data_IF_731691133276
#
_entry.id   IF_731691133276
#
_cell.length_a   1.000
_cell.length_b   1.000
_cell.length_c   1.000
_cell.angle_alpha   90.00
_cell.angle_beta   90.00
_cell.angle_gamma   90.00
#
_symmetry.space_group_name_H-M   'P 1'
#
loop_
_entity.id
_entity.type
_entity.pdbx_description
1 polymer ?
#
# COMPACT_ATOMS: atom_id res chain seq x y z
N UNK A 1 -1.99 1.57 3.74
CA UNK A 1 -2.63 0.98 2.48
C UNK A 1 -1.70 0.91 1.50
N UNK A 2 -1.41 -0.27 1.13
CA UNK A 2 -0.81 -0.55 -0.22
C UNK A 2 -0.98 0.31 -1.62
N UNK A 3 -0.53 0.91 -2.22
CA UNK A 3 -0.41 1.68 -3.47
C UNK A 3 -0.22 1.43 -4.81
N UNK A 4 -1.06 0.45 -5.34
CA UNK A 4 -0.12 0.15 -6.65
C UNK A 4 0.52 0.51 -7.45
N UNK A 5 0.60 1.79 -7.19
CA UNK A 5 1.67 2.43 -7.90
C UNK A 5 3.52 1.74 -7.30
N UNK A 6 3.40 1.43 -6.26
CA UNK A 6 4.56 0.93 -5.54
C UNK A 6 4.76 -0.78 -5.26
N UNK A 7 4.11 -1.35 -6.17
CA UNK A 7 4.01 -2.84 -6.28
C UNK A 7 5.58 -3.50 -5.75
N UNK A 8 6.39 -3.29 -6.34
CA UNK A 8 7.88 -3.49 -5.47
C UNK A 8 8.21 -3.72 -4.28
N UNK A 9 7.59 -2.59 -3.66
CA UNK A 9 8.22 -1.99 -2.50
C UNK A 9 7.23 -3.25 -1.75
N UNK A 10 5.69 -3.02 -1.84
CA UNK A 10 4.97 -3.87 -1.22
C UNK A 10 5.09 -5.21 -1.48
N UNK A 11 5.46 -5.74 -2.28
CA UNK A 11 5.71 -7.48 -2.07
C UNK A 11 7.08 -7.43 -1.36
N UNK A 12 8.29 -6.73 -1.53
CA UNK A 12 9.20 -6.86 -0.76
C UNK A 12 8.87 -6.42 0.76
N UNK A 13 7.66 -5.81 1.56
CA UNK A 13 7.11 -5.81 2.69
C UNK A 13 6.78 -6.71 2.93
N UNK A 14 6.07 -7.43 2.22
CA UNK A 14 4.96 -8.63 2.99
C UNK A 14 5.91 -9.95 2.92
N UNK A 15 6.99 -9.86 1.97
CA UNK A 15 7.87 -11.29 2.02
C UNK A 15 8.47 -10.86 3.82
N UNK A 16 9.12 -9.32 3.81
CA UNK A 16 10.25 -9.50 5.01
C UNK A 16 8.85 -9.64 6.13
N UNK A 17 8.03 -9.30 6.25
CA UNK A 17 6.81 -9.53 7.12
C UNK A 17 6.16 -11.28 7.73
N UNK A 18 6.41 -12.03 6.35
CA UNK A 18 6.22 -13.71 6.45
C UNK A 18 7.63 -13.89 7.42
N UNK A 19 8.87 -13.25 6.33
CA UNK A 19 9.84 -13.84 7.41
C UNK A 19 9.91 -13.87 8.73
N UNK A 20 9.78 -12.52 9.07
CA UNK A 20 9.80 -12.55 10.32
C UNK A 20 8.90 -13.11 11.12
N UNK A 21 7.52 -13.18 10.95
CA UNK A 21 6.49 -14.33 11.37
C UNK A 21 7.01 -15.48 11.63
N UNK A 22 7.56 -16.22 10.69
CA UNK A 22 8.42 -17.63 10.40
C UNK A 22 9.59 -18.00 11.17
N UNK A 23 9.91 -16.71 11.62
CA UNK A 23 11.12 -17.36 12.27
C UNK A 23 10.63 -17.83 13.14
N UNK A 24 10.32 -17.55 14.65
CA UNK A 24 9.79 -18.55 15.63
C UNK A 24 9.87 -20.10 15.34
N UNK A 25 9.22 -19.97 14.21
CA UNK A 25 8.72 -21.44 13.68
C UNK A 25 9.34 -22.17 13.30
N UNK A 26 10.73 -21.53 12.81
CA UNK A 26 12.00 -22.20 11.81
C UNK A 26 12.80 -22.39 13.38
N UNK A 27 12.49 -21.73 14.32
CA UNK A 27 13.87 -22.09 15.47
C UNK A 27 13.03 -23.01 16.40
N UNK A 28 12.01 -23.02 16.58
CA UNK A 28 11.39 -24.02 17.26
C UNK A 28 11.26 -25.67 16.48
N UNK A 29 11.63 -25.66 15.28
CA UNK A 29 11.37 -27.08 14.29
C UNK A 29 12.29 -27.01 13.30
N UNK A 30 13.20 -28.40 13.18
CA UNK A 30 14.09 -28.54 12.36
C UNK A 30 12.99 -29.19 11.02
N UNK A 31 13.17 -28.23 10.11
CA UNK A 31 12.10 -28.26 9.01
C UNK A 31 13.14 -28.48 7.66
N UNK A 32 12.78 -29.56 6.64
CA UNK A 32 13.48 -30.13 6.00
C UNK A 32 13.04 -29.72 4.78
N UNK A 33 11.78 -29.60 4.69
CA UNK A 33 11.21 -29.52 3.47
C UNK A 33 9.76 -28.76 3.27
N UNK A 34 9.40 -28.15 2.74
CA UNK A 34 8.07 -27.29 2.55
C UNK A 34 6.59 -27.73 3.02
N UNK A 35 6.81 -28.98 2.60
CA UNK A 35 5.71 -29.68 3.49
C UNK A 35 5.58 -30.03 4.91
N UNK A 36 7.23 -30.07 5.21
CA UNK A 36 7.02 -29.75 7.12
C UNK A 36 5.97 -28.35 7.39
N UNK A 37 6.77 -27.82 6.96
CA UNK A 37 6.29 -25.96 7.52
C UNK A 37 4.86 -26.12 6.82
N UNK A 38 4.01 -26.68 6.22
CA UNK A 38 2.81 -26.61 5.62
C UNK A 38 2.09 -27.12 6.41
N UNK A 39 2.32 -28.57 6.94
CA UNK A 39 1.83 -29.22 7.65
C UNK A 39 1.21 -28.35 8.81
N UNK A 40 2.79 -27.95 10.14
CA UNK A 40 2.51 -26.81 10.77
C UNK A 40 1.56 -25.77 10.73
N UNK A 41 1.71 -25.37 9.64
CA UNK A 41 0.58 -24.18 9.12
C UNK A 41 -1.08 -24.23 9.44
N UNK A 42 -1.02 -25.40 8.84
CA UNK A 42 -2.46 -26.25 8.74
C UNK A 42 -2.60 -26.73 9.68
N UNK A 43 -2.27 -26.91 10.51
CA UNK A 43 -2.46 -27.86 11.87
C UNK A 43 -2.61 -26.63 13.16
N UNK A 44 -1.85 -25.66 12.96
CA UNK A 44 -1.94 -24.04 13.40
C UNK A 44 -3.25 -23.26 12.73
N UNK A 45 -3.06 -22.67 12.11
CA UNK A 45 -4.39 -22.79 11.04
C UNK A 45 -5.81 -23.63 11.65
N UNK A 46 -6.14 -24.93 12.03
CA UNK A 46 -7.21 -25.63 12.28
C UNK A 46 -7.64 -25.12 13.60
N UNK A 47 -6.66 -24.21 14.67
CA UNK A 47 -6.94 -24.26 15.46
C UNK A 47 -7.77 -22.99 16.05
N UNK A 48 -7.34 -21.86 15.60
CA UNK A 48 -7.81 -20.69 15.86
C UNK A 48 -8.42 -20.03 14.38
N UNK A 49 -9.26 -19.19 14.51
CA UNK A 49 -9.84 -18.18 13.38
C UNK A 49 -8.80 -17.50 12.96
N UNK A 50 -8.15 -16.78 13.96
CA UNK A 50 -7.02 -15.76 13.23
C UNK A 50 -5.60 -16.66 12.85
N UNK A 51 -5.54 -17.52 13.66
CA UNK A 51 -3.95 -18.02 12.53
C UNK A 51 -4.85 -18.46 11.76
N UNK A 52 -5.97 -18.61 11.40
CA UNK A 52 -6.42 -19.29 9.77
C UNK A 52 -6.37 -18.14 9.02
N UNK A 53 -6.86 -17.00 9.43
CA UNK A 53 -6.57 -15.77 8.18
C UNK A 53 -5.56 -15.81 7.86
N UNK A 54 -4.38 -15.04 8.83
CA UNK A 54 -3.01 -15.20 8.74
C UNK A 54 -2.23 -16.00 7.49
N UNK A 55 -2.29 -17.30 8.20
CA UNK A 55 -2.00 -18.61 7.12
C UNK A 55 -2.14 -18.23 5.82
N UNK A 56 -3.76 -18.64 5.60
CA UNK A 56 -4.22 -18.34 4.72
C UNK A 56 -4.88 -17.12 3.36
N UNK A 57 -4.58 -15.88 3.90
CA UNK A 57 -4.83 -14.49 3.60
C UNK A 57 -3.55 -13.93 3.03
N UNK A 58 -2.16 -14.19 4.34
CA UNK A 58 -0.67 -13.70 3.98
C UNK A 58 0.23 -14.67 3.64
N UNK A 59 0.09 -15.70 4.50
CA UNK A 59 1.88 -16.31 4.65
C UNK A 59 1.39 -17.17 3.10
N UNK A 60 0.71 -17.93 3.17
CA UNK A 60 0.18 -19.02 1.77
C UNK A 60 0.72 -17.85 0.27
N UNK A 61 -0.62 -16.88 0.35
CA UNK A 61 -0.39 -15.55 -0.89
C UNK A 61 1.14 -15.51 -1.44
N UNK A 62 1.76 -15.00 0.06
CA UNK A 62 3.02 -14.26 -0.31
C UNK A 62 4.00 -15.61 -0.86
N UNK A 63 3.64 -17.07 -0.38
CA UNK A 63 5.10 -18.02 -0.94
C UNK A 63 4.06 -18.12 -2.57
N UNK A 64 2.95 -18.27 -2.85
CA UNK A 64 2.27 -18.46 -4.10
C UNK A 64 2.93 -17.07 -5.23
N UNK A 65 3.02 -15.73 -4.19
CA UNK A 65 3.41 -14.91 -5.22
C UNK A 65 4.96 -15.30 -5.52
N UNK A 66 5.59 -15.28 -4.26
CA UNK A 66 7.09 -15.53 -4.81
C UNK A 66 6.97 -16.70 -5.62
N UNK A 67 6.64 -18.13 -5.67
CA UNK A 67 6.81 -18.32 -6.83
C UNK A 67 6.14 -18.44 -8.24
N UNK A 68 5.33 -17.46 -8.37
CA UNK A 68 4.76 -17.03 -9.94
C UNK A 68 6.05 -15.96 -10.23
N UNK A 69 6.42 -15.30 -9.06
CA UNK A 69 7.42 -14.25 -10.14
C UNK A 69 8.82 -15.24 -10.13
N UNK A 70 9.21 -16.08 -9.25
CA UNK A 70 9.77 -17.15 -9.85
C UNK A 70 9.49 -17.89 -10.99
N UNK A 71 8.52 -18.09 -11.51
CA UNK A 71 8.24 -18.84 -12.74
C UNK A 71 8.40 -17.54 -13.90
N UNK A 72 8.44 -16.62 -13.65
CA UNK A 72 8.22 -15.52 -14.74
C UNK A 72 9.48 -15.15 -15.23
N UNK A 73 10.74 -15.31 -13.83
CA UNK A 73 12.01 -14.74 -13.97
C UNK A 73 12.96 -16.20 -15.00
N UNK A 74 12.61 -17.36 -14.29
CA UNK A 74 12.82 -18.74 -14.90
C UNK A 74 12.53 -19.18 -16.15
N UNK A 75 11.02 -18.50 -16.53
CA UNK A 75 10.29 -18.28 -17.95
C UNK A 75 9.83 -20.30 -17.92
N UNK A 76 9.51 -20.79 -16.11
CA UNK A 76 9.23 -21.74 -16.08
C UNK A 76 7.36 -21.86 -16.40
N UNK A 77 7.12 -22.39 -17.38
CA UNK A 77 5.70 -22.52 -18.11
C UNK A 77 4.54 -23.06 -16.94
N UNK A 78 5.05 -24.33 -16.85
CA UNK A 78 4.10 -25.26 -16.25
C UNK A 78 3.88 -24.58 -14.59
N UNK A 79 5.13 -24.33 -13.82
CA UNK A 79 4.94 -23.63 -12.33
C UNK A 79 4.16 -22.04 -13.02
N UNK A 80 3.89 -21.46 -13.87
CA UNK A 80 3.39 -20.06 -14.02
C UNK A 80 2.11 -20.77 -13.73
N UNK A 81 1.69 -21.83 -14.57
CA UNK A 81 0.02 -21.95 -14.73
C UNK A 81 -0.09 -22.54 -13.56
N UNK A 82 0.47 -23.48 -12.28
CA UNK A 82 0.19 -24.04 -11.10
C UNK A 82 0.37 -22.46 -10.31
N UNK A 83 0.65 -21.51 -10.16
CA UNK A 83 0.46 -20.57 -9.34
C UNK A 83 -0.63 -19.28 -9.73
N UNK A 84 -0.15 -19.15 -11.06
CA UNK A 84 -2.05 -18.66 -11.66
C UNK A 84 -3.28 -19.33 -11.34
N UNK A 85 -3.53 -20.58 -11.10
CA UNK A 85 -4.71 -21.39 -10.90
C UNK A 85 -4.61 -21.62 -8.76
N UNK A 86 -3.44 -21.39 -8.44
CA UNK A 86 -3.35 -20.85 -7.26
C UNK A 86 -4.31 -20.37 -6.59
N UNK A 87 -3.29 -18.74 -7.22
CA UNK A 87 -4.09 -17.46 -6.67
C UNK A 87 -5.54 -17.20 -7.26
N UNK A 88 -6.01 -18.24 -7.76
CA UNK A 88 -7.17 -17.85 -8.57
C UNK A 88 -8.70 -17.51 -7.64
N UNK A 89 -8.62 -17.95 -6.23
CA UNK A 89 -9.74 -18.31 -5.28
C UNK A 89 -9.24 -16.78 -4.93
N UNK A 90 -8.13 -16.18 -4.43
CA UNK A 90 -8.24 -14.68 -3.96
C UNK A 90 -8.51 -13.88 -4.70
N UNK A 91 -8.25 -13.61 -6.26
CA UNK A 91 -9.45 -12.83 -6.55
C UNK A 91 -10.98 -12.68 -6.86
N UNK A 92 -11.33 -13.95 -6.53
CA UNK A 92 -13.03 -13.75 -6.03
C UNK A 92 -13.33 -13.34 -5.02
N UNK A 93 -12.40 -13.63 -3.64
CA UNK A 93 -12.48 -13.14 -2.24
C UNK A 93 -11.81 -11.49 -2.12
N UNK A 94 -11.48 -11.13 -2.88
CA UNK A 94 -10.62 -9.57 -2.97
C UNK A 94 -11.36 -8.71 -3.54
N UNK A 95 -12.64 -9.18 -4.30
CA UNK A 95 -13.79 -8.04 -5.29
C UNK A 95 -12.95 -7.53 -6.34
N UNK A 96 -11.85 -8.34 -7.25
CA UNK A 96 -10.91 -8.20 -8.04
C UNK A 96 -12.00 -8.84 -9.40
N UNK A 97 -13.10 -8.74 -9.13
CA UNK A 97 -13.68 -9.52 -10.71
C UNK A 97 -13.37 -9.75 -11.83
N UNK A 98 -12.66 -8.19 -12.44
CA UNK A 98 -12.21 -8.63 -13.74
C UNK A 98 -10.76 -9.53 -14.11
N UNK A 99 -10.02 -9.60 -12.84
CA UNK A 99 -9.07 -10.58 -12.72
C UNK A 99 -9.79 -11.73 -12.30
N UNK A 100 -10.99 -11.85 -11.95
CA UNK A 100 -11.09 -13.50 -11.12
C UNK A 100 -11.85 -13.78 -12.70
N UNK A 101 -13.01 -13.03 -13.47
CA UNK A 101 -13.12 -13.95 -14.52
C UNK A 101 -12.22 -13.98 -15.94
N UNK A 102 -11.25 -13.28 -16.14
CA UNK A 102 -11.06 -13.32 -17.14
C UNK A 102 -9.19 -13.75 -17.19
N UNK A 103 -9.19 -13.91 -15.64
CA UNK A 103 -7.71 -14.82 -15.02
C UNK A 103 -8.30 -16.59 -15.33
N UNK A 104 -9.53 -16.43 -14.94
CA UNK A 104 -10.06 -18.38 -15.04
C UNK A 104 -10.38 -18.52 -16.17
N UNK A 105 -11.01 -17.79 -17.25
CA UNK A 105 -11.02 -17.68 -18.77
C UNK A 105 -9.85 -18.10 -19.64
N UNK A 106 -8.38 -17.14 -18.64
CA UNK A 106 -7.15 -17.67 -19.07
C UNK A 106 -6.61 -18.68 -18.97
N UNK A 107 -6.47 -19.36 -18.04
CA UNK A 107 -6.53 -20.97 -17.54
C UNK A 107 -7.10 -22.11 -18.22
N UNK A 108 -8.37 -21.53 -18.96
CA UNK A 108 -9.59 -22.48 -19.59
C UNK A 108 -8.63 -22.24 -20.85
N UNK A 109 -8.32 -21.46 -21.84
CA UNK A 109 -8.59 -20.80 -23.18
C UNK A 109 -6.95 -21.58 -23.13
N UNK A 110 -5.93 -21.62 -22.01
CA UNK A 110 -4.66 -22.23 -22.47
C UNK A 110 -4.72 -23.65 -22.46
N UNK A 111 -5.46 -24.17 -21.40
CA UNK A 111 -5.45 -25.79 -21.72
C UNK A 111 -5.90 -26.52 -22.93
N UNK A 112 -6.84 -25.44 -24.10
CA UNK A 112 -7.15 -25.26 -25.68
C UNK A 112 -5.90 -25.07 -26.62
N UNK A 113 -4.86 -24.71 -26.05
CA UNK A 113 -3.94 -24.06 -27.01
C UNK A 113 -3.41 -24.95 -28.03
N UNK A 114 -3.11 -24.56 -29.63
CA UNK A 114 -2.27 -25.39 -30.24
C UNK A 114 -0.92 -25.91 -29.53
N UNK A 115 -0.43 -26.91 -30.38
CA UNK A 115 0.79 -27.68 -29.66
C UNK A 115 1.53 -26.84 -30.28
N UNK A 116 1.68 -25.99 -31.29
CA UNK A 116 3.10 -25.56 -31.38
C UNK A 116 3.21 -24.34 -30.71
N UNK A 117 1.85 -23.61 -29.75
CA UNK A 117 2.04 -22.35 -29.15
C UNK A 117 2.64 -22.88 -27.40
N UNK A 118 2.28 -24.14 -27.14
CA UNK A 118 2.55 -24.82 -25.78
C UNK A 118 3.77 -25.01 -25.95
N UNK A 119 4.41 -25.85 -27.29
CA UNK A 119 6.07 -25.96 -27.36
C UNK A 119 6.98 -24.49 -26.88
N UNK A 120 6.23 -23.80 -27.55
CA UNK A 120 6.94 -21.93 -27.77
C UNK A 120 7.12 -21.70 -26.41
N UNK A 121 5.82 -21.81 -25.35
CA UNK A 121 5.81 -21.75 -24.01
C UNK A 121 6.50 -22.60 -23.10
N UNK A 122 7.05 -23.58 -23.43
CA UNK A 122 7.74 -24.89 -22.65
C UNK A 122 9.19 -24.40 -22.83
N UNK A 123 9.91 -23.46 -24.03
CA UNK A 123 11.08 -23.02 -24.04
C UNK A 123 10.81 -22.05 -23.22
N UNK A 124 9.99 -21.71 -22.65
CA UNK A 124 10.17 -20.07 -22.27
C UNK A 124 9.86 -18.73 -22.89
N UNK A 125 9.27 -18.84 -23.97
CA UNK A 125 9.01 -18.12 -25.10
C UNK A 125 7.42 -17.09 -24.56
N UNK A 126 7.01 -17.35 -23.30
CA UNK A 126 5.96 -16.52 -23.05
C UNK A 126 6.82 -15.63 -21.72
N UNK A 127 7.84 -15.67 -21.56
CA UNK A 127 8.51 -14.38 -21.03
C UNK A 127 9.29 -13.73 -21.98
N UNK A 128 9.52 -11.96 -21.74
CA UNK A 128 10.52 -11.03 -22.16
C UNK A 128 11.95 -11.24 -21.95
N UNK A 129 12.94 -10.87 -22.02
CA UNK A 129 14.26 -10.18 -21.48
C UNK A 129 14.77 -9.14 -22.18
N UNK A 130 15.46 -8.14 -21.67
CA UNK A 130 16.38 -7.26 -21.79
C UNK A 130 17.51 -7.59 -22.08
N UNK A 131 18.17 -8.32 -21.45
CA UNK A 131 19.71 -9.42 -21.56
C UNK A 131 19.71 -10.47 -21.67
N UNK A 132 20.34 -11.26 -21.79
CA UNK A 132 20.62 -12.97 -22.21
C UNK A 132 21.32 -12.90 -20.35
N UNK A 133 20.55 -13.94 -19.35
CA UNK A 133 21.19 -14.11 -18.03
C UNK A 133 20.05 -15.01 -17.72
N UNK A 134 20.43 -15.70 -15.90
CA UNK A 134 19.72 -16.15 -15.41
C UNK A 134 18.54 -15.50 -14.70
N UNK A 135 17.59 -15.57 -14.45
CA UNK A 135 16.24 -15.01 -13.46
C UNK A 135 16.46 -13.86 -14.00
N UNK A 136 16.12 -13.46 -14.91
CA UNK A 136 15.82 -11.76 -15.54
C UNK A 136 14.74 -12.12 -16.46
N UNK A 137 14.02 -13.14 -16.85
CA UNK A 137 12.92 -12.90 -17.18
C UNK A 137 11.64 -11.42 -17.03
N UNK A 138 10.94 -11.59 -18.05
CA UNK A 138 10.24 -10.46 -17.55
C UNK A 138 8.43 -10.64 -18.35
N UNK A 139 7.37 -9.92 -17.42
CA UNK A 139 6.29 -9.99 -18.22
C UNK A 139 6.21 -9.07 -19.57
N UNK A 140 5.56 -9.58 -20.31
CA UNK A 140 5.21 -8.87 -21.76
C UNK A 140 4.96 -7.28 -21.55
N UNK A 141 3.46 -7.22 -20.88
CA UNK A 141 2.92 -5.79 -20.45
C UNK A 141 4.74 -4.81 -19.58
N UNK A 142 5.20 -5.75 -19.06
CA UNK A 142 6.45 -4.89 -18.51
C UNK A 142 7.36 -4.42 -19.05
N UNK A 143 7.84 -5.23 -20.53
CA UNK A 143 8.36 -5.25 -21.14
C UNK A 143 8.27 -3.86 -22.50
N UNK A 144 7.53 -4.42 -22.30
CA UNK A 144 6.67 -3.22 -23.48
C UNK A 144 6.66 -1.89 -22.46
N UNK A 145 6.45 -1.88 -21.24
CA UNK A 145 6.36 -0.34 -20.45
C UNK A 145 7.87 -0.22 -20.43
N UNK A 146 8.80 -0.98 -20.40
CA UNK A 146 10.51 -0.64 -20.06
C UNK A 146 10.58 -0.27 -21.49
N UNK A 147 10.01 -0.18 -22.17
CA UNK A 147 11.05 -0.43 -24.04
C UNK A 147 9.96 0.31 -24.66
N UNK A 148 9.68 -0.28 -25.76
CA UNK A 148 8.29 1.09 -26.28
C UNK A 148 7.68 2.18 -25.45
N UNK A 149 6.84 2.06 -24.68
CA UNK A 149 6.12 3.23 -23.97
C UNK A 149 7.43 4.40 -23.31
N UNK A 150 8.09 3.79 -23.09
CA UNK A 150 9.58 4.58 -21.93
C UNK A 150 10.02 5.37 -23.35
N UNK A 151 10.59 4.55 -24.39
CA UNK A 151 10.89 4.84 -25.38
C UNK A 151 10.16 6.47 -26.55
N UNK A 152 8.47 5.72 -26.32
CA UNK A 152 7.91 6.80 -26.68
C UNK A 152 7.23 7.91 -26.52
N UNK A 153 7.31 7.56 -24.96
CA UNK A 153 6.73 8.71 -24.28
C UNK A 153 8.25 9.98 -23.76
N UNK A 154 9.06 9.43 -24.18
CA UNK A 154 10.31 10.47 -23.52
C UNK A 154 10.25 11.73 -24.44
N UNK A 155 11.18 12.12 -23.90
CA UNK A 155 11.58 14.19 -24.48
C UNK A 155 12.00 13.51 -26.35
N UNK A 156 12.58 12.51 -26.69
CA UNK A 156 12.68 12.26 -27.80
C UNK A 156 11.82 11.34 -28.70
N UNK A 157 10.65 11.19 -27.99
CA UNK A 157 9.73 9.92 -28.06
C UNK A 157 8.65 10.46 -29.19
N UNK A 158 7.30 9.83 -29.73
CA UNK A 158 6.39 10.23 -30.46
C UNK A 158 5.28 11.28 -29.97
N UNK A 159 5.52 11.54 -28.06
CA UNK A 159 4.66 12.67 -27.72
C UNK A 159 5.89 13.61 -27.42
N UNK A 160 7.35 13.93 -27.55
CA UNK A 160 7.93 14.48 -27.43
C UNK A 160 8.34 15.33 -28.98
N UNK A 161 8.05 14.27 -30.03
CA UNK A 161 8.56 15.00 -31.29
C UNK A 161 7.42 15.73 -31.68
N UNK A 162 5.95 14.74 -32.12
CA UNK A 162 4.90 15.16 -32.69
C UNK A 162 3.91 14.36 -32.89
N UNK A 163 2.97 14.68 -32.82
CA UNK A 163 1.45 13.69 -33.21
C UNK A 163 0.68 13.78 -34.74
N UNK A 164 1.69 14.42 -35.21
CA UNK A 164 1.46 14.34 -36.64
C UNK A 164 1.44 12.88 -37.12
N UNK A 165 0.21 12.69 -38.31
CA UNK A 165 0.80 10.89 -38.56
C UNK A 165 1.90 11.14 -39.09
N UNK A 166 2.09 11.58 -40.51
CA UNK A 166 3.61 11.56 -41.66
C UNK A 166 4.36 11.45 -40.62
N UNK A 167 5.25 11.87 -39.33
CA UNK A 167 6.08 12.22 -38.94
C UNK A 167 5.92 10.72 -38.01
N UNK A 168 4.83 10.54 -37.25
CA UNK A 168 4.77 9.47 -36.93
C UNK A 168 4.95 8.07 -37.46
N UNK A 169 4.69 8.19 -38.92
CA UNK A 169 4.97 7.45 -39.45
C UNK A 169 6.59 7.32 -39.80
N UNK A 170 7.45 7.95 -40.42
CA UNK A 170 8.37 8.32 -40.50
C UNK A 170 9.51 7.52 -39.00
N UNK A 171 8.78 8.21 -37.65
CA UNK A 171 9.88 7.58 -36.05
C UNK A 171 9.29 6.09 -36.29
N UNK A 172 8.01 6.08 -36.52
CA UNK A 172 8.13 4.10 -36.13
C UNK A 172 8.76 3.42 -37.21
N UNK A 173 8.86 3.84 -38.75
CA UNK A 173 9.14 3.09 -39.52
C UNK A 173 10.74 2.99 -39.47
N UNK A 174 12.15 4.38 -39.16
CA UNK A 174 13.00 4.55 -38.89
C UNK A 174 13.64 4.02 -37.80
N UNK A 175 12.56 3.84 -36.43
CA UNK A 175 13.24 3.13 -35.39
C UNK A 175 13.83 1.81 -35.00
N UNK A 176 13.60 1.35 -36.16
CA UNK A 176 14.05 -0.22 -35.93
C UNK A 176 15.30 0.14 -36.42
N UNK A 177 15.38 0.89 -37.74
CA UNK A 177 16.18 0.56 -38.66
C UNK A 177 17.56 1.49 -37.93
N UNK A 178 17.34 2.67 -37.02
CA UNK A 178 18.65 3.48 -36.21
C UNK A 178 18.89 2.59 -35.14
N UNK A 179 17.94 1.84 -34.73
CA UNK A 179 18.65 0.94 -33.40
C UNK A 179 19.44 -0.01 -33.56
N UNK A 180 19.26 -1.02 -34.91
CA UNK A 180 19.85 -2.00 -35.74
C UNK A 180 21.17 -0.97 -35.90
N UNK A 181 21.29 -0.04 -36.50
CA UNK A 181 22.44 0.93 -36.93
C UNK A 181 23.27 1.16 -35.59
N UNK A 182 23.01 1.41 -34.31
CA UNK A 182 23.55 1.78 -33.08
C UNK A 182 23.81 0.52 -32.46
N UNK A 183 23.10 -0.78 -32.53
CA UNK A 183 23.50 -2.27 -31.69
C UNK A 183 24.60 -2.57 -32.56
N UNK A 184 24.67 -2.12 -34.22
CA UNK A 184 26.00 -2.34 -34.84
C UNK A 184 26.96 -2.22 -34.26
N UNK A 185 26.93 -0.40 -34.41
CA UNK A 185 27.97 -0.02 -34.14
C UNK A 185 28.86 -0.06 -32.40
N UNK A 186 27.68 -0.55 -31.75
CA UNK A 186 28.35 -1.15 -30.33
C UNK A 186 29.30 -2.42 -30.50
N UNK A 187 28.48 -2.92 -31.57
CA UNK A 187 28.85 -4.47 -31.78
C UNK A 187 30.65 -3.98 -32.11
N UNK A 188 30.47 -3.18 -32.94
CA UNK A 188 32.15 -2.56 -33.73
C UNK A 188 32.97 -2.39 -33.04
N UNK A 189 32.52 -1.49 -32.02
CA UNK A 189 33.15 -0.94 -31.10
C UNK A 189 33.61 -1.71 -30.03
N UNK A 190 33.21 -2.52 -29.82
CA UNK A 190 33.33 -4.09 -28.35
C UNK A 190 33.51 -5.19 -29.05
N UNK A 191 34.96 -5.37 -29.94
CA UNK A 191 35.43 -5.97 -30.81
C UNK A 191 35.29 -7.66 -30.21
N UNK A 192 34.61 -8.30 -30.79
CA UNK A 192 33.83 -9.60 -30.27
C UNK A 192 33.76 -10.30 -29.01
N UNK A 193 34.22 -9.68 -28.32
CA UNK A 193 34.79 -10.44 -27.11
C UNK A 193 34.06 -9.85 -25.80
N UNK A 194 33.24 -8.72 -25.64
CA UNK A 194 32.09 -8.19 -24.80
C UNK A 194 30.64 -8.60 -25.31
N UNK A 195 29.79 -9.49 -25.70
CA UNK A 195 29.17 -10.34 -25.51
C UNK A 195 28.64 -9.46 -24.03
N UNK A 196 27.84 -8.32 -23.82
CA UNK A 196 27.27 -7.63 -22.38
C UNK A 196 27.07 -8.76 -21.44
N UNK A 197 27.80 -9.03 -20.43
CA UNK A 197 28.05 -9.81 -19.90
C UNK A 197 26.79 -11.00 -19.07
N UNK A 198 26.51 -12.05 -19.51
CA UNK A 198 25.29 -12.66 -18.97
C UNK A 198 24.96 -11.93 -17.64
N UNK A 199 23.54 -11.84 -17.53
CA UNK A 199 23.55 -11.52 -16.04
C UNK A 199 22.98 -12.34 -15.32
N UNK A 200 23.98 -12.38 -14.08
CA UNK A 200 24.31 -13.81 -12.96
C UNK A 200 23.80 -13.10 -11.71
N UNK A 201 24.10 -11.71 -11.90
CA UNK A 201 23.33 -11.60 -10.20
C UNK A 201 22.58 -10.44 -10.32
N UNK A 202 21.13 -10.80 -9.69
CA UNK A 202 20.60 -9.68 -9.46
C UNK A 202 20.83 -8.17 -8.32
N UNK A 203 19.95 -7.10 -8.64
CA UNK A 203 20.19 -6.06 -8.03
C UNK A 203 20.12 -5.89 -6.63
N UNK A 204 19.01 -7.13 -5.87
CA UNK A 204 18.88 -6.89 -4.96
C UNK A 204 19.88 -7.99 -3.90
N UNK A 205 20.71 -8.70 -4.53
CA UNK A 205 21.47 -9.24 -3.88
C UNK A 205 23.12 -8.43 -3.19
N UNK A 206 22.96 -7.15 -3.97
CA UNK A 206 23.92 -6.31 -3.35
C UNK A 206 24.39 -5.96 -1.87
N UNK A 207 24.82 -5.91 -1.62
CA UNK A 207 25.67 -6.02 -0.29
C UNK A 207 24.80 -4.43 0.79
N UNK A 208 24.85 -3.25 -0.07
CA UNK A 208 24.06 -2.28 -0.20
C UNK A 208 22.65 -2.86 0.43
N UNK A 209 22.07 -3.28 -0.39
CA UNK A 209 20.43 -4.06 -0.29
C UNK A 209 20.25 -4.96 0.67
N UNK A 210 20.74 -6.04 1.34
CA UNK A 210 21.56 -6.95 1.85
C UNK A 210 20.97 -5.69 3.43
N UNK A 211 22.12 -4.98 3.61
CA UNK A 211 21.88 -4.68 5.04
C UNK A 211 20.65 -3.23 5.60
N UNK A 212 20.42 -3.04 4.30
CA UNK A 212 19.06 -2.20 4.08
C UNK A 212 17.72 -2.96 4.59
N UNK A 213 17.79 -4.34 4.10
CA UNK A 213 16.63 -5.09 4.10
C UNK A 213 16.87 -6.19 5.55
N UNK A 214 17.87 -5.69 5.98
CA UNK A 214 18.37 -6.51 7.84
C UNK A 214 18.14 -5.43 8.49
N UNK A 215 17.88 -3.89 8.10
CA UNK A 215 18.33 -2.67 8.97
C UNK A 215 16.07 -2.97 9.30
N UNK A 216 15.66 -3.02 8.01
CA UNK A 216 13.88 -2.91 7.93
C UNK A 216 13.61 -4.24 8.86
N UNK A 217 14.19 -5.38 8.74
CA UNK A 217 13.46 -6.23 9.42
C UNK A 217 13.62 -6.53 10.66
N UNK A 218 14.32 -5.74 11.72
CA UNK A 218 14.73 -5.63 12.50
C UNK A 218 13.58 -4.29 13.03
N UNK A 219 13.50 -3.05 12.61
CA UNK A 219 12.53 -2.59 13.10
C UNK A 219 10.79 -3.42 12.76
N UNK A 220 10.80 -4.20 12.14
CA UNK A 220 9.56 -5.20 11.88
C UNK A 220 9.28 -5.74 13.27
N UNK A 221 10.44 -6.73 13.37
CA UNK A 221 10.31 -7.02 14.64
C UNK A 221 10.30 -6.62 15.78
N UNK A 222 10.64 -5.29 16.29
CA UNK A 222 10.19 -4.62 16.74
C UNK A 222 9.32 -4.27 17.04
N UNK A 223 8.30 -4.29 15.90
CA UNK A 223 6.88 -3.77 15.99
C UNK A 223 5.96 -5.38 16.29
N UNK A 224 6.44 -6.28 15.38
CA UNK A 224 5.70 -7.40 16.19
C UNK A 224 5.84 -8.22 17.15
N UNK A 225 6.92 -7.39 18.60
CA UNK A 225 6.83 -7.71 19.37
C UNK A 225 5.75 -7.04 20.05
N UNK A 226 5.43 -6.31 20.06
CA UNK A 226 4.74 -5.49 20.62
C UNK A 226 2.91 -5.66 20.32
N UNK A 227 2.99 -6.21 19.35
CA UNK A 227 1.46 -7.21 18.53
C UNK A 227 1.09 -8.16 19.55
N UNK A 228 0.29 -8.75 19.45
CA UNK A 228 -0.25 -9.94 19.29
C UNK A 228 -0.11 -11.11 18.62
N UNK A 229 0.82 -12.46 19.02
CA UNK A 229 1.57 -12.91 17.39
C UNK A 229 0.24 -13.95 17.25
N UNK A 230 0.17 -13.68 15.33
CA UNK A 230 -0.82 -13.97 15.13
C UNK A 230 -1.05 -15.71 15.04
N UNK A 231 0.88 -16.51 14.99
CA UNK A 231 0.80 -17.90 14.80
C UNK A 231 0.72 -18.86 16.45
N UNK A 232 0.05 -17.44 17.50
CA UNK A 232 1.01 -18.31 18.75
C UNK A 232 -0.70 -18.61 19.12
N UNK A 233 -1.56 -19.78 18.89
CA UNK A 233 -2.63 -19.98 19.01
C UNK A 233 -3.19 -19.72 20.79
N UNK A 234 -2.32 -20.11 21.98
CA UNK A 234 -2.51 -20.10 23.01
C UNK A 234 -2.97 -18.97 23.36
N UNK A 235 -2.51 -17.64 22.54
CA UNK A 235 -3.12 -16.28 23.36
C UNK A 235 -4.15 -15.78 22.90
N UNK A 236 -4.61 -16.60 22.10
CA UNK A 236 -5.96 -16.42 20.70
C UNK A 236 -7.40 -16.18 21.62
N UNK A 237 -8.35 -15.84 22.04
CA UNK A 237 -9.67 -16.23 22.43
C UNK A 237 -10.28 -16.09 21.11
N UNK A 238 -11.41 -16.76 22.13
CA UNK A 238 -12.70 -17.50 20.53
C UNK A 238 -12.82 -15.90 19.47
N UNK A 239 -12.98 -16.40 18.27
CA UNK A 239 -13.48 -15.23 17.52
C UNK A 239 -12.00 -14.85 16.75
N UNK A 240 -12.55 -13.48 15.87
CA UNK A 240 -11.22 -12.96 15.20
C UNK A 240 -11.00 -12.16 16.06
N UNK A 241 -9.34 -12.07 15.93
CA UNK A 241 -8.60 -11.04 16.56
C UNK A 241 -7.64 -10.03 15.30
N UNK A 242 -7.81 -9.06 15.98
CA UNK A 242 -6.52 -7.52 15.41
C UNK A 242 -5.45 -7.83 16.23
N UNK A 243 -4.53 -8.48 15.75
CA UNK A 243 -2.90 -8.61 16.32
C UNK A 243 -2.53 -7.51 17.32
N UNK A 244 -2.95 -6.03 16.34
CA UNK A 244 -2.25 -4.69 16.76
C UNK A 244 -2.91 -4.01 17.64
N UNK A 245 -4.49 -4.44 18.02
CA UNK A 245 -5.79 -3.44 18.95
C UNK A 245 -6.05 -4.19 20.06
N UNK A 246 -5.64 -5.46 19.65
CA UNK A 246 -6.40 -6.66 20.40
C UNK A 246 -7.72 -6.63 20.53
N UNK A 247 -8.47 -6.28 19.13
CA UNK A 247 -9.64 -6.08 19.35
C UNK A 247 -10.25 -7.60 18.77
N UNK A 248 -11.13 -8.32 19.42
CA UNK A 248 -11.72 -9.62 19.27
C UNK A 248 -13.46 -9.22 18.31
N UNK A 249 -13.65 -9.92 17.25
CA UNK A 249 -14.97 -9.77 17.14
C UNK A 249 -15.25 -11.07 16.63
N UNK A 250 -16.24 -11.97 17.39
CA UNK A 250 -17.19 -12.79 17.22
C UNK A 250 -18.62 -12.59 16.92
N UNK A 251 -18.71 -12.59 15.35
CA UNK A 251 -20.14 -11.96 15.21
C UNK A 251 -20.33 -13.24 13.38
N UNK A 252 -21.24 -13.51 13.75
CA UNK A 252 -21.34 -15.02 12.45
C UNK A 252 -21.31 -14.38 11.21
N UNK A 253 -21.18 -13.42 10.80
CA UNK A 253 -21.58 -12.79 9.31
C UNK A 253 -19.66 -12.50 8.95
N UNK A 254 -18.84 -11.90 10.01
CA UNK A 254 -17.48 -12.10 9.57
C UNK A 254 -16.59 -13.35 9.25
N UNK A 255 -16.43 -13.61 8.05
CA UNK A 255 -15.79 -15.04 7.62
C UNK A 255 -15.21 -14.78 6.79
N UNK A 256 -14.32 -13.78 6.74
CA UNK A 256 -12.56 -13.31 6.22
C UNK A 256 -11.93 -14.55 6.50
N UNK A 257 -11.89 -15.41 7.47
CA UNK A 257 -11.06 -16.71 7.87
C UNK A 257 -11.09 -17.97 7.10
N UNK A 258 -12.68 -17.52 6.35
CA UNK A 258 -13.01 -18.57 5.22
C UNK A 258 -12.44 -18.08 3.82
N UNK A 259 -11.92 -16.99 3.55
CA UNK A 259 -11.87 -16.45 2.13
C UNK A 259 -11.65 -17.76 1.00
N UNK A 260 -10.34 -18.27 1.63
CA UNK A 260 -9.85 -18.85 0.11
C UNK A 260 -10.85 -19.85 -0.54
N UNK A 261 -11.43 -20.85 0.50
CA UNK A 261 -13.11 -21.06 0.41
C UNK A 261 -14.23 -21.15 -0.35
N UNK A 262 -14.80 -19.72 0.36
CA UNK A 262 -15.80 -19.16 -0.06
C UNK A 262 -15.16 -18.54 -1.79
N UNK A 263 -13.65 -17.94 -1.96
CA UNK A 263 -13.24 -17.77 -3.33
C UNK A 263 -12.81 -18.51 -4.69
N UNK A 264 -12.98 -20.41 -4.02
CA UNK A 264 -13.19 -21.47 -4.78
C UNK A 264 -14.70 -22.00 -4.73
N UNK A 265 -15.58 -21.78 -3.76
CA UNK A 265 -17.15 -22.15 -4.66
C UNK A 265 -17.51 -21.13 -5.41
N UNK A 266 -16.86 -19.91 -5.36
CA UNK A 266 -17.69 -19.02 -6.07
C UNK A 266 -17.73 -19.32 -7.31
N UNK A 267 -15.68 -19.88 -7.43
CA UNK A 267 -14.70 -19.85 -8.93
C UNK A 267 -15.41 -21.09 -9.56
N UNK A 268 -15.92 -22.06 -8.80
CA UNK A 268 -16.47 -23.53 -9.52
C UNK A 268 -17.95 -23.12 -9.36
N UNK A 269 -18.74 -22.43 -8.97
CA UNK A 269 -19.92 -22.02 -9.31
C UNK A 269 -19.72 -21.10 -10.98
N UNK A 270 -19.15 -20.04 -10.77
CA UNK A 270 -18.63 -19.11 -11.71
C UNK A 270 -18.55 -19.72 -13.04
N UNK A 271 -17.81 -21.02 -13.18
CA UNK A 271 -17.38 -21.37 -14.10
C UNK A 271 -18.46 -22.59 -14.56
N UNK A 272 -19.15 -23.27 -13.58
CA UNK A 272 -20.26 -23.87 -14.46
C UNK A 272 -21.55 -23.53 -14.85
N UNK A 273 -21.76 -21.77 -14.52
CA UNK A 273 -22.62 -21.58 -14.90
C UNK A 273 -21.87 -20.69 -16.88
N UNK A 274 -20.82 -21.29 -17.27
CA UNK A 274 -20.77 -21.07 -18.43
C UNK A 274 -21.20 -21.58 -20.19
N UNK A 275 -21.27 -20.88 -20.98
CA UNK A 275 -21.11 -19.90 -20.83
C UNK A 275 -22.04 -18.43 -20.84
N UNK A 276 -23.47 -18.84 -20.28
CA UNK A 276 -24.78 -18.01 -20.42
C UNK A 276 -24.01 -16.80 -19.27
N UNK A 277 -23.53 -17.62 -18.44
CA UNK A 277 -23.58 -16.93 -16.96
C UNK A 277 -22.14 -15.70 -17.10
N UNK A 278 -21.35 -16.00 -17.78
CA UNK A 278 -19.85 -15.54 -18.08
C UNK A 278 -19.45 -14.06 -17.32
N UNK A 279 -20.73 -13.27 -18.07
CA UNK A 279 -21.19 -12.02 -17.54
C UNK A 279 -21.80 -10.89 -16.75
N UNK A 280 -22.59 -12.30 -16.39
CA UNK A 280 -23.60 -11.93 -14.92
C UNK A 280 -22.40 -11.46 -13.65
N UNK A 281 -22.23 -10.95 -12.90
CA UNK A 281 -22.62 -9.97 -11.85
C UNK A 281 -21.78 -10.37 -10.97
N UNK A 282 -20.33 -11.22 -10.67
CA UNK A 282 -19.90 -11.17 -9.69
C UNK A 282 -19.76 -10.68 -8.26
N UNK A 283 -20.62 -11.33 -7.26
CA UNK A 283 -21.11 -10.62 -5.65
C UNK A 283 -19.62 -11.04 -5.09
N UNK A 284 -19.68 -10.07 -3.68
CA UNK A 284 -18.64 -10.17 -2.83
C UNK A 284 -19.35 -11.23 -1.86
N UNK A 285 -18.03 -11.87 -1.32
CA UNK A 285 -18.61 -13.17 -0.54
C UNK A 285 -17.87 -13.41 0.64
N UNK A 286 -16.83 -12.36 0.47
CA UNK A 286 -16.20 -11.83 2.31
C UNK A 286 -16.65 -10.36 2.71
N UNK A 287 -16.94 -10.90 4.27
CA UNK A 287 -17.06 -9.73 5.13
C UNK A 287 -15.91 -9.35 6.19
N UNK A 288 -15.44 -8.20 5.85
CA UNK A 288 -14.20 -8.07 6.90
C UNK A 288 -14.53 -7.67 7.94
N UNK A 289 -13.47 -7.85 9.07
CA UNK A 289 -14.03 -6.58 9.99
C UNK A 289 -14.17 -5.52 10.31
N UNK A 290 -13.34 -4.92 9.42
CA UNK A 290 -13.94 -3.73 9.47
C UNK A 290 -15.36 -3.13 9.21
N UNK A 291 -16.31 -3.99 8.46
CA UNK A 291 -17.42 -4.15 8.64
C UNK A 291 -18.42 -3.79 9.87
N UNK A 292 -17.86 -4.35 10.63
CA UNK A 292 -18.54 -3.81 12.09
C UNK A 292 -17.96 -2.53 12.84
N UNK A 293 -16.83 -2.05 12.32
CA UNK A 293 -16.39 -0.70 12.55
C UNK A 293 -17.50 0.10 13.04
N UNK A 294 -18.36 0.09 12.35
CA UNK A 294 -19.23 1.09 11.82
C UNK A 294 -20.89 1.39 12.67
N UNK A 295 -21.00 0.29 13.34
CA UNK A 295 -22.50 0.15 13.89
C UNK A 295 -22.70 -0.60 15.24
N UNK A 296 -23.65 -0.36 16.28
CA UNK A 296 -23.87 -0.84 17.51
C UNK A 296 -25.31 -1.15 16.61
N UNK A 297 -25.42 -2.37 16.96
CA UNK A 297 -27.30 -2.67 16.49
C UNK A 297 -27.92 -2.78 17.58
N UNK A 298 -29.01 -2.20 17.69
CA UNK A 298 -30.50 -1.93 18.52
C UNK A 298 -31.35 -2.62 17.74
N UNK A 299 -31.66 -4.14 17.49
CA UNK A 299 -32.10 -5.03 16.73
C UNK A 299 -31.68 -5.10 14.88
N UNK A 300 -33.07 -4.65 14.09
CA UNK A 300 -32.66 -4.99 12.75
C UNK A 300 -31.62 -3.75 12.09
N UNK A 301 -31.72 -2.86 12.45
CA UNK A 301 -31.76 -0.98 11.76
C UNK A 301 -30.22 -0.83 12.33
N UNK A 302 -29.67 -0.39 11.37
CA UNK A 302 -28.02 -0.15 10.72
C UNK A 302 -27.93 1.68 11.73
N UNK A 303 -27.83 1.96 12.76
CA UNK A 303 -27.62 3.48 13.07
C UNK A 303 -26.23 3.96 13.24
N UNK A 304 -25.65 4.77 12.86
CA UNK A 304 -25.18 5.85 12.67
C UNK A 304 -23.79 6.59 11.87
N UNK A 305 -24.39 6.70 11.17
CA UNK A 305 -23.03 8.05 10.49
C UNK A 305 -23.48 9.10 11.19
N UNK A 306 -22.59 9.71 11.83
CA UNK A 306 -22.82 11.48 12.03
C UNK A 306 -23.02 12.04 10.99
N UNK A 307 -22.48 12.60 9.91
CA UNK A 307 -23.00 13.33 8.75
C UNK A 307 -24.53 12.88 9.20
N UNK A 308 -25.35 11.44 8.93
CA UNK A 308 -26.20 11.75 8.86
C UNK A 308 -27.12 11.62 9.93
N UNK A 309 -26.29 11.86 11.50
CA UNK A 309 -27.15 12.08 12.43
C UNK A 309 -27.18 13.90 12.68
N UNK A 310 -25.86 14.79 11.90
CA UNK A 310 -25.56 16.39 12.06
C UNK A 310 -27.19 16.25 10.79
N UNK A 311 -27.13 15.66 9.55
CA UNK A 311 -27.81 16.06 8.81
C UNK A 311 -29.64 15.93 9.05
N UNK A 312 -30.18 15.01 10.02
CA UNK A 312 -30.95 15.02 10.31
C UNK A 312 -31.62 16.13 11.69
N UNK A 313 -30.44 16.23 12.12
CA UNK A 313 -30.31 17.33 13.28
C UNK A 313 -31.02 18.87 12.50
N UNK A 314 -30.40 19.12 11.39
CA UNK A 314 -30.45 19.89 10.73
C UNK A 314 -32.10 20.01 10.03
N UNK A 315 -32.32 18.97 9.45
CA UNK A 315 -33.74 18.73 8.61
C UNK A 315 -34.84 18.81 9.68
N UNK A 316 -34.63 18.95 11.05
CA UNK A 316 -35.43 18.47 11.97
C UNK A 316 -35.98 20.38 12.16
N UNK A 317 -34.62 20.87 12.38
CA UNK A 317 -34.93 22.25 12.61
C UNK A 317 -35.29 23.17 11.74
N UNK A 318 -35.21 22.24 10.25
CA UNK A 318 -35.81 23.25 8.79
C UNK A 318 -37.21 22.90 9.15
N UNK A 319 -37.78 21.99 9.87
CA UNK A 319 -39.17 21.49 10.31
C UNK A 319 -39.70 22.45 11.41
N UNK A 320 -41.10 22.24 11.19
CA UNK A 320 -41.98 23.36 11.40
C UNK A 320 -41.97 22.67 13.27
N UNK A 321 -41.43 21.74 13.54
CA UNK A 321 -41.14 21.35 15.08
C UNK A 321 -40.15 22.20 15.50
N UNK A 322 -41.09 22.66 16.59
CA UNK A 322 -40.27 23.09 17.73
C UNK A 322 -38.96 22.11 18.51
N UNK A 323 -37.79 22.32 18.10
CA UNK A 323 -36.75 21.64 18.40
C UNK A 323 -36.03 22.69 18.77
N UNK A 324 -34.97 21.95 20.12
CA UNK A 324 -34.26 23.20 20.95
C UNK A 324 -33.18 22.37 20.47
N UNK A 325 -32.18 23.25 19.57
CA UNK A 325 -30.98 23.01 18.89
C UNK A 325 -30.22 23.42 20.47
N UNK A 326 -29.97 23.89 21.16
CA UNK A 326 -28.97 23.97 22.47
C UNK A 326 -29.04 22.86 23.49
N UNK A 327 -29.88 22.13 23.54
CA UNK A 327 -30.78 21.17 24.31
C UNK A 327 -29.84 20.13 23.02
N UNK A 328 -29.43 19.81 22.32
CA UNK A 328 -29.14 19.09 21.04
C UNK A 328 -27.63 19.37 21.39
N UNK A 329 -27.23 20.57 21.05
CA UNK A 329 -25.65 20.53 20.92
C UNK A 329 -25.20 20.74 22.61
N UNK A 330 -25.61 19.92 23.52
CA UNK A 330 -25.04 19.88 25.09
C UNK A 330 -24.77 18.67 25.04
N UNK A 331 -25.24 18.06 24.08
CA UNK A 331 -24.56 16.18 24.15
C UNK A 331 -23.42 16.23 23.27
N UNK A 332 -22.93 15.13 23.37
CA UNK A 332 -21.76 15.11 22.16
C UNK A 332 -22.94 14.07 21.19
N UNK A 333 -23.02 13.95 19.84
CA UNK A 333 -23.86 13.39 18.88
C UNK A 333 -23.18 12.37 18.37
N UNK A 334 -21.87 11.85 19.24
CA UNK A 334 -21.12 10.41 18.29
C UNK A 334 -21.09 9.80 20.07
N UNK A 335 -20.83 8.61 19.50
CA UNK A 335 -20.44 7.25 20.55
C UNK A 335 -18.83 7.50 21.12
N UNK A 336 -18.37 8.63 20.57
CA UNK A 336 -16.75 8.49 21.46
C UNK A 336 -16.96 10.34 21.02
N UNK A 337 -15.60 11.02 21.79
CA UNK A 337 -15.18 12.45 21.42
C UNK A 337 -14.49 12.72 20.42
N UNK A 338 -15.32 12.29 19.33
CA UNK A 338 -14.32 12.72 17.86
C UNK A 338 -13.00 13.19 17.93
N UNK A 339 -12.79 14.26 18.54
CA UNK A 339 -12.13 15.39 19.18
C UNK A 339 -10.29 14.03 19.47
N UNK A 340 -11.40 13.29 20.68
CA UNK A 340 -10.08 12.53 20.69
C UNK A 340 -10.03 10.79 19.75
N UNK A 341 -11.08 10.79 19.47
CA UNK A 341 -10.96 9.25 18.58
C UNK A 341 -11.16 9.15 17.62
N UNK A 342 -10.44 8.44 16.46
CA UNK A 342 -10.71 8.78 15.06
C UNK A 342 -12.29 7.44 14.59
N UNK A 343 -12.66 7.71 13.52
CA UNK A 343 -13.40 6.89 12.81
C UNK A 343 -13.73 5.87 13.31
N UNK A 344 -12.84 5.12 13.35
CA UNK A 344 -12.22 3.85 13.55
C UNK A 344 -12.44 3.59 14.95
N UNK A 345 -12.26 4.61 16.06
CA UNK A 345 -12.31 4.66 16.94
C UNK A 345 -11.13 4.26 18.21
N UNK A 346 -9.98 4.47 17.33
CA UNK A 346 -8.75 4.58 18.13
C UNK A 346 -8.50 6.01 18.21
N UNK A 347 -7.99 5.93 19.77
CA UNK A 347 -7.25 7.65 20.25
C UNK A 347 -6.80 8.14 19.01
N UNK A 348 -6.71 9.24 18.89
CA UNK A 348 -6.02 9.76 17.85
C UNK A 348 -4.97 10.32 18.47
N UNK A 349 -3.59 9.31 18.36
CA UNK A 349 -2.35 9.55 18.49
C UNK A 349 -1.59 10.55 18.03
N UNK A 350 -1.02 11.66 18.75
CA UNK A 350 -0.46 12.96 18.42
C UNK A 350 1.02 12.61 17.88
N UNK A 351 1.09 12.18 16.40
CA UNK A 351 2.06 11.49 15.88
C UNK A 351 3.26 12.28 15.70
N UNK A 352 3.07 13.66 15.94
CA UNK A 352 3.36 15.37 15.97
C UNK A 352 3.00 15.90 16.99
N UNK A 353 4.37 16.71 18.01
CA UNK A 353 4.19 17.44 18.66
C UNK A 353 4.35 18.88 18.09
N UNK A 354 4.24 19.18 16.88
CA UNK A 354 3.46 20.33 16.61
C UNK A 354 2.19 20.22 16.57
N UNK A 355 1.29 19.22 16.00
CA UNK A 355 -0.13 18.71 16.41
C UNK A 355 -0.54 18.94 17.82
N UNK A 356 -0.42 18.71 18.86
CA UNK A 356 -0.49 19.14 19.97
C UNK A 356 0.01 20.70 20.43
N UNK A 357 0.82 21.29 19.82
CA UNK A 357 1.29 22.52 20.12
C UNK A 357 0.19 23.34 18.93
N UNK A 358 -0.16 22.92 17.89
CA UNK A 358 -1.73 23.83 17.93
C UNK A 358 -2.66 23.99 18.18
N UNK A 359 -3.03 22.26 18.90
CA UNK A 359 -4.54 22.15 19.75
C UNK A 359 -4.04 22.85 20.87
N UNK A 360 -3.04 23.17 21.55
CA UNK A 360 -2.82 23.67 23.33
C UNK A 360 -2.18 24.76 22.53
N UNK A 361 -2.61 25.68 21.43
CA UNK A 361 -2.76 27.19 21.42
C UNK A 361 -3.35 27.83 21.63
N UNK A 362 -3.83 27.79 22.95
CA UNK A 362 -5.40 28.68 23.76
C UNK A 362 -5.44 29.84 23.19
N UNK A 363 -5.62 31.14 23.52
CA UNK A 363 -6.00 31.79 22.65
C UNK A 363 -6.04 32.35 24.30
N UNK A 364 -4.86 32.81 24.60
CA UNK A 364 -4.97 33.43 26.45
C UNK A 364 -5.57 35.14 26.01
N UNK A 365 -6.75 34.45 27.34
CA UNK A 365 -6.89 35.56 27.40
C UNK A 365 -6.58 37.07 27.62
N UNK A 366 -6.76 38.09 26.58
CA UNK A 366 -5.91 39.67 26.18
C UNK A 366 -6.34 40.27 27.70
N UNK A 367 -5.36 40.09 28.69
CA UNK A 367 -5.01 40.98 29.48
C UNK A 367 -4.95 42.76 28.99
N UNK A 368 -5.89 43.42 29.23
CA UNK A 368 -5.87 45.09 28.44
C UNK A 368 -4.89 46.16 30.01
N UNK A 369 -3.56 45.79 29.28
CA UNK A 369 -2.98 46.19 30.21
C UNK A 369 -2.44 47.10 29.25
N UNK A 370 -1.84 48.69 29.36
CA UNK A 370 -1.48 49.78 28.69
C UNK A 370 -0.33 49.61 28.45
N UNK A 371 0.80 48.23 27.73
CA UNK A 371 2.40 47.92 27.57
C UNK A 371 3.13 48.64 27.15
N UNK A 372 3.90 49.45 27.70
CA UNK A 372 4.37 50.39 27.33
C UNK A 372 5.90 50.02 26.70
N UNK A 373 6.23 49.23 26.80
CA UNK A 373 7.17 47.99 26.43
C UNK A 373 6.98 46.44 25.98
N UNK A 374 7.30 45.83 25.51
CA UNK A 374 7.38 44.40 24.54
C UNK A 374 8.43 43.44 24.29
N UNK A 375 9.26 42.87 24.97
CA UNK A 375 10.04 42.14 25.16
C UNK A 375 9.63 40.93 24.42
N UNK A 376 10.37 40.31 23.53
CA UNK A 376 10.02 39.32 22.55
C UNK A 376 11.70 38.52 22.32
N UNK A 377 11.29 37.32 22.90
CA UNK A 377 12.52 36.63 22.45
C UNK A 377 12.46 36.04 20.45
N UNK A 378 13.50 36.39 20.20
CA UNK A 378 13.80 36.95 18.76
C UNK A 378 13.83 35.37 17.78
N UNK A 379 14.65 34.49 18.63
CA UNK A 379 14.53 32.87 18.20
C UNK A 379 13.31 32.45 18.31
N UNK A 380 12.51 32.76 19.55
CA UNK A 380 10.99 32.08 19.23
C UNK A 380 10.29 32.60 18.09
N UNK A 381 10.48 33.80 17.84
CA UNK A 381 9.57 34.58 16.85
C UNK A 381 9.94 34.08 15.38
N UNK A 382 11.40 33.33 15.11
CA UNK A 382 11.41 33.20 14.09
C UNK A 382 10.88 31.66 13.41
N UNK A 383 10.74 31.37 14.82
CA UNK A 383 9.95 30.02 14.62
C UNK A 383 8.73 30.03 14.44
N UNK A 384 8.04 31.60 14.47
CA UNK A 384 6.50 31.62 14.20
C UNK A 384 6.63 31.72 12.86
N UNK A 385 7.60 32.78 12.53
CA UNK A 385 7.15 33.61 11.24
C UNK A 385 7.31 32.61 10.01
N UNK A 386 6.41 32.34 9.69
CA UNK A 386 6.79 30.95 8.56
C UNK A 386 7.32 31.29 6.76
N UNK A 387 7.97 30.34 6.70
CA UNK A 387 8.75 30.51 5.88
C UNK A 387 8.28 30.72 4.53
N UNK A 388 8.11 31.20 3.36
CA UNK A 388 7.20 31.53 2.16
C UNK A 388 7.39 30.53 1.69
N UNK A 389 6.22 30.07 0.83
CA UNK A 389 5.70 28.85 0.47
C UNK A 389 5.69 28.68 -1.12
N UNK A 390 6.42 27.99 -1.85
CA UNK A 390 6.92 28.01 -3.32
C UNK A 390 8.47 28.57 -3.65
N UNK A 391 9.08 28.14 -3.43
CA UNK A 391 10.62 28.19 -3.48
C UNK A 391 11.34 30.20 -3.09
N UNK A 392 10.70 30.22 -2.20
CA UNK A 392 10.84 32.33 -1.66
C UNK A 392 12.39 31.92 -1.18
N UNK A 393 12.79 33.05 -0.91
CA UNK A 393 14.00 33.44 -0.67
C UNK A 393 14.60 33.98 0.76
N UNK A 394 15.48 33.90 0.90
CA UNK A 394 15.86 34.65 2.42
C UNK A 394 15.21 36.18 2.32
N UNK A 395 15.57 36.69 1.90
CA UNK A 395 14.64 38.12 1.90
C UNK A 395 13.13 38.08 2.00
N UNK A 396 12.94 37.13 1.58
CA UNK A 396 10.95 37.10 1.78
C UNK A 396 10.97 36.91 3.24
N UNK A 397 11.45 36.33 3.61
CA UNK A 397 11.68 35.41 4.87
C UNK A 397 11.68 36.77 6.29
N UNK A 398 12.89 37.49 5.66
CA UNK A 398 12.97 38.57 6.00
C UNK A 398 12.13 39.91 6.23
N UNK A 399 11.37 39.94 5.10
CA UNK A 399 10.50 41.01 5.04
C UNK A 399 9.16 40.23 5.75
N UNK A 400 8.98 39.09 6.16
CA UNK A 400 7.99 38.76 6.69
C UNK A 400 8.14 38.86 8.31
N UNK A 401 8.90 38.39 8.61
CA UNK A 401 9.66 38.57 10.13
C UNK A 401 9.60 40.40 10.36
N UNK A 402 10.03 41.20 10.01
CA UNK A 402 10.05 42.45 9.31
C UNK A 402 8.80 42.93 10.52
N UNK A 403 7.27 42.69 8.84
CA UNK A 403 6.55 42.97 9.15
C UNK A 403 5.79 42.19 10.58
N UNK A 404 6.05 41.36 11.16
CA UNK A 404 5.43 40.47 12.36
C UNK A 404 6.29 41.59 13.23
N UNK A 405 6.94 41.95 13.68
CA UNK A 405 7.62 42.96 14.51
C UNK A 405 6.88 44.55 14.07
N UNK A 406 6.35 44.69 13.25
CA UNK A 406 6.18 46.15 12.93
C UNK A 406 4.75 46.22 13.23
N UNK A 407 4.14 44.99 13.58
CA UNK A 407 2.70 44.97 14.15
C UNK A 407 2.59 45.63 15.94
N UNK A 408 3.91 44.61 16.45
CA UNK A 408 3.98 45.07 17.39
C UNK A 408 4.59 46.36 17.98
N UNK A 409 5.52 47.11 17.63
CA UNK A 409 5.63 48.54 17.41
C UNK A 409 4.50 49.36 17.37
N UNK A 410 3.66 48.85 16.70
CA UNK A 410 2.61 50.20 16.93
C UNK A 410 1.91 50.33 18.35
N UNK A 411 2.04 49.32 19.01
CA UNK A 411 1.62 49.33 19.91
C UNK A 411 2.49 49.74 21.69
N UNK A 412 3.24 49.24 21.14
CA UNK A 412 4.37 49.55 22.34
C UNK A 412 5.86 49.50 21.68
N UNK A 413 7.08 49.80 22.65
CA UNK A 413 8.29 49.58 22.75
C UNK A 413 8.96 48.34 22.43
N UNK A 414 9.19 47.97 21.15
CA UNK A 414 9.55 46.07 21.10
C UNK A 414 11.05 46.23 21.14
N UNK A 415 11.69 45.26 22.44
CA UNK A 415 12.93 44.33 22.40
C UNK A 415 13.18 43.40 22.26
N UNK A 416 14.11 43.07 20.55
CA UNK A 416 13.99 41.70 20.29
C UNK A 416 15.07 41.19 21.36
N UNK A 417 15.57 40.07 21.92
CA UNK A 417 16.44 39.52 22.85
C UNK A 417 16.53 37.92 21.54
N UNK A 418 17.55 38.06 21.54
CA UNK A 418 18.40 36.69 20.97
C UNK A 418 19.35 36.04 22.28
N UNK A 419 19.01 35.13 22.60
CA UNK A 419 20.14 34.20 22.82
C UNK A 419 21.86 34.11 22.32
N UNK A 420 22.47 34.20 22.90
CA UNK A 420 24.05 34.32 22.11
C UNK A 420 24.36 33.18 22.62
N UNK A 421 24.46 32.43 21.52
CA UNK A 421 25.48 30.92 21.43
C UNK A 421 26.61 31.49 20.85
N UNK A 422 27.86 31.36 21.52
CA UNK A 422 28.71 31.19 21.67
C UNK A 422 29.58 30.09 20.82
N UNK A 423 29.81 30.63 19.34
CA UNK A 423 30.38 29.72 18.50
C UNK A 423 31.97 30.08 18.08
N UNK A 424 32.60 29.76 19.37
CA UNK A 424 34.18 30.16 18.77
C UNK A 424 34.40 28.90 17.79
N UNK A 425 35.00 29.89 16.57
CA UNK A 425 35.82 29.23 15.52
C UNK A 425 36.52 28.72 15.69
#
# INVERSE_FOLDING_TARGET
>A
MLIGKKFPENVRVLRMLVEELLEPVFEKHELERMDDLMKILEDAASKNRTTKLWVDCLIKPVFTIMQYIRAEREADWPLHLATVKEMMPLFYTAAHFNYARYGLYYLRAIEEMPEEVREHFMKGQHTMHHRSGLFNGIWSDMAIETTFMRYGHGQNGIIGITLRPETLKTWAYSMQACNKVVENLDSMRDHEQQKCPSQTHHKEEMKARMKSDGEDRKHLREKLELCIDPLNNDQHPEGLLNIVTGKVVDHPSVNVDKAVELGTKQMETFEAGWPASFHAPIQKCVTMMAAFRKHIKVGDMKLFDTEMIYARAMALQSSHRKFDTNNLMSHELSPKPTSMFDDSGHMKEAKTKSTLKNALKVEVSSRHADVTASFLDGCAVMWVVSWPTGGGTVQDFLNNFHRHIQVHLQTSDVYLIFDRFVYTI
#
